data_IF_137803165820
#
_entry.id   IF_137803165820
#
_cell.length_a   1.000
_cell.length_b   1.000
_cell.length_c   1.000
_cell.angle_alpha   90.00
_cell.angle_beta   90.00
_cell.angle_gamma   90.00
#
_symmetry.space_group_name_H-M   'P 1'
#
loop_
_entity.id
_entity.type
_entity.pdbx_description
1 polymer ?
#
# COMPACT_ATOMS: atom_id res chain seq x y z
N UNK A 1 -10.47 14.01 -3.12
CA UNK A 1 -11.18 13.52 -2.91
C UNK A 1 -11.20 11.75 -3.47
N UNK A 2 -10.73 11.06 -2.86
CA UNK A 2 -10.71 9.29 -3.10
C UNK A 2 -12.23 8.82 -3.99
N UNK A 3 -12.09 8.58 -4.94
CA UNK A 3 -13.28 8.37 -5.80
C UNK A 3 -13.50 6.38 -5.05
N UNK A 4 -15.00 6.50 -4.89
CA UNK A 4 -15.56 4.94 -4.40
C UNK A 4 -15.10 4.11 -4.89
N UNK A 5 -14.49 2.58 -4.17
CA UNK A 5 -14.16 1.70 -4.52
C UNK A 5 -12.13 1.88 -4.86
N UNK A 6 -11.52 2.73 -4.28
CA UNK A 6 -10.06 3.31 -4.42
C UNK A 6 -9.68 3.60 -3.14
N UNK A 7 -8.24 3.06 -3.07
CA UNK A 7 -7.61 3.60 -2.14
C UNK A 7 -6.81 4.87 -2.81
N UNK A 8 -6.12 5.43 -1.49
CA UNK A 8 -5.26 6.56 -2.51
C UNK A 8 -4.17 6.02 -1.55
N UNK A 9 -2.69 5.76 -1.95
CA UNK A 9 -1.54 5.21 -1.58
C UNK A 9 0.07 6.35 -2.05
N UNK A 10 0.90 6.47 -1.47
CA UNK A 10 2.06 7.08 -1.69
C UNK A 10 2.96 6.07 -1.99
N UNK A 11 3.71 5.42 -3.13
CA UNK A 11 4.59 4.84 -3.56
C UNK A 11 6.30 4.95 -2.85
N UNK A 12 6.36 4.30 -2.54
CA UNK A 12 8.00 4.08 -1.18
C UNK A 12 9.14 4.63 -1.70
N UNK A 13 9.02 4.05 -3.61
CA UNK A 13 10.51 4.35 -4.21
C UNK A 13 10.66 5.98 -5.05
N UNK A 14 9.37 6.52 -4.94
CA UNK A 14 9.55 7.34 -5.96
C UNK A 14 8.63 8.75 -5.39
N UNK A 15 7.92 8.31 -4.56
CA UNK A 15 6.70 9.33 -3.97
C UNK A 15 5.41 9.58 -4.03
N UNK A 16 4.97 8.71 -5.46
CA UNK A 16 4.35 9.52 -6.24
C UNK A 16 3.00 9.01 -5.95
N UNK A 17 1.77 9.27 -5.67
CA UNK A 17 0.18 9.02 -5.51
C UNK A 17 -0.10 8.10 -6.40
N UNK A 18 -0.74 7.47 -6.10
CA UNK A 18 -1.30 6.22 -7.13
C UNK A 18 -2.78 5.84 -6.15
N UNK A 19 -3.52 5.43 -6.90
CA UNK A 19 -5.13 4.73 -6.54
C UNK A 19 -5.19 3.40 -7.08
N UNK A 20 -5.84 2.53 -6.11
CA UNK A 20 -5.64 0.93 -6.21
C UNK A 20 -7.27 1.08 -6.21
N UNK A 21 -7.71 0.15 -6.68
CA UNK A 21 -9.16 -0.13 -6.88
C UNK A 21 -8.69 -1.65 -5.70
N UNK A 22 -9.92 -1.61 -4.77
CA UNK A 22 -10.00 -2.39 -3.54
C UNK A 22 -10.60 -3.87 -3.73
N UNK A 23 -11.17 -3.83 -4.99
CA UNK A 23 -11.51 -4.77 -5.47
C UNK A 23 -10.65 -6.09 -6.00
N UNK A 24 -9.89 -5.50 -6.08
CA UNK A 24 -8.25 -6.27 -6.71
C UNK A 24 -7.29 -6.10 -5.80
N UNK A 25 -7.40 -5.46 -4.64
CA UNK A 25 -6.38 -6.30 -3.40
C UNK A 25 -6.47 -7.25 -2.89
N UNK A 26 -5.67 -8.39 -2.77
CA UNK A 26 -4.92 -9.77 -2.55
C UNK A 26 -4.91 -9.84 -1.11
N UNK A 27 -3.73 -8.94 -0.76
CA UNK A 27 -3.22 -9.53 0.09
C UNK A 27 -2.50 -7.74 0.55
N UNK A 28 -2.13 -7.82 1.67
CA UNK A 28 -1.46 -6.62 2.35
C UNK A 28 -0.31 -6.99 3.55
N UNK A 29 0.82 -6.79 3.44
CA UNK A 29 1.89 -7.06 4.54
C UNK A 29 2.46 -6.01 5.09
N UNK A 30 2.39 -5.57 6.48
CA UNK A 30 3.45 -4.54 7.37
C UNK A 30 5.06 -5.35 7.15
N UNK A 31 5.99 -4.46 6.68
CA UNK A 31 7.30 -4.76 6.96
C UNK A 31 7.75 -3.71 8.11
N UNK A 32 8.49 -4.20 8.76
CA UNK A 32 9.34 -3.54 9.82
C UNK A 32 10.51 -2.71 8.97
N UNK A 33 11.54 -1.97 9.94
CA UNK A 33 12.74 -1.48 9.40
C UNK A 33 13.91 -3.02 9.51
N UNK A 34 14.35 -2.64 8.03
CA UNK A 34 15.29 -3.63 7.77
C UNK A 34 16.94 -3.74 7.83
N UNK A 35 18.12 -4.38 7.95
CA UNK A 35 19.19 -3.93 6.62
C UNK A 35 19.05 -4.62 5.57
N UNK A 36 19.24 -4.12 4.61
CA UNK A 36 19.41 -4.58 3.57
C UNK A 36 21.13 -4.63 2.57
N UNK A 37 21.69 -5.23 2.02
CA UNK A 37 22.89 -5.15 1.20
C UNK A 37 23.36 -3.52 0.96
N UNK A 38 22.21 -2.77 0.81
CA UNK A 38 22.65 -1.59 0.25
C UNK A 38 22.17 -0.36 0.97
N UNK A 39 21.67 -1.00 2.49
CA UNK A 39 21.29 -0.06 3.38
C UNK A 39 20.41 -0.02 4.51
N UNK A 40 19.62 0.60 4.49
CA UNK A 40 18.76 0.46 5.42
C UNK A 40 17.03 0.53 4.70
N UNK A 41 16.28 -0.56 4.84
CA UNK A 41 14.93 -0.07 4.37
C UNK A 41 13.90 -0.07 5.20
N UNK A 42 13.43 1.08 5.10
CA UNK A 42 12.30 1.45 6.44
C UNK A 42 10.68 0.74 6.33
N UNK A 43 10.67 0.74 7.35
CA UNK A 43 9.28 -0.28 7.27
C UNK A 43 8.25 0.71 6.64
N UNK A 44 7.59 -0.08 5.93
CA UNK A 44 6.96 0.20 4.91
C UNK A 44 5.37 -1.17 4.91
N UNK A 45 4.77 -0.81 4.15
CA UNK A 45 3.37 -1.85 3.74
C UNK A 45 3.52 -1.88 1.83
N UNK A 46 3.17 -3.30 2.01
CA UNK A 46 3.06 -3.93 0.93
C UNK A 46 1.72 -4.10 0.47
N UNK A 47 1.64 -3.84 -0.78
CA UNK A 47 -0.28 -4.03 -1.11
C UNK A 47 0.40 -5.15 -2.55
N UNK A 48 -0.14 -6.01 -2.04
CA UNK A 48 -0.44 -7.61 -3.28
C UNK A 48 -2.05 -7.21 -4.18
N UNK A 49 -1.90 -6.64 -5.54
CA UNK A 49 -2.81 -6.55 -6.30
C UNK A 49 -3.00 -7.10 -7.88
N UNK A 50 -4.09 -7.79 -8.17
CA UNK A 50 -4.54 -7.80 -9.61
C UNK A 50 -3.44 -9.39 -10.01
N UNK A 51 -3.47 -9.31 -10.81
CA UNK A 51 -2.51 -10.97 -11.45
C UNK A 51 -0.66 -10.47 -10.73
N UNK A 52 -0.59 -10.54 -9.71
CA UNK A 52 1.23 -10.92 -9.58
C UNK A 52 2.06 -9.46 -9.68
N UNK A 53 0.47 -8.25 -8.98
CA UNK A 53 1.60 -6.66 -9.22
C UNK A 53 1.84 -6.72 -7.18
N UNK A 54 2.71 -5.77 -6.92
CA UNK A 54 2.82 -5.45 -5.57
C UNK A 54 2.94 -4.13 -5.93
N UNK A 55 3.02 -3.65 -4.71
CA UNK A 55 3.46 -1.91 -4.55
C UNK A 55 4.01 -2.13 -2.92
N UNK A 56 5.38 -1.06 -2.55
CA UNK A 56 5.44 -1.08 -1.39
C UNK A 56 4.86 0.64 -1.12
N UNK A 57 4.20 1.24 0.24
CA UNK A 57 3.59 2.24 0.06
C UNK A 57 4.01 2.75 1.33
N UNK A 58 4.31 4.35 1.93
CA UNK A 58 4.55 4.75 2.56
C UNK A 58 3.38 4.80 3.74
N UNK A 59 2.07 4.89 3.61
CA UNK A 59 0.58 5.09 4.56
C UNK A 59 1.30 3.31 5.85
N UNK A 60 0.74 3.23 6.98
CA UNK A 60 0.78 2.87 7.66
C UNK A 60 -0.38 1.30 7.58
N UNK A 61 -0.48 0.36 8.01
CA UNK A 61 -1.19 -0.91 7.99
C UNK A 61 -2.39 -0.45 8.20
N UNK A 62 -2.65 0.30 9.32
CA UNK A 62 -4.01 0.99 9.84
C UNK A 62 -4.35 1.71 8.96
N UNK A 63 -3.84 2.33 8.30
CA UNK A 63 -4.10 3.79 7.48
C UNK A 63 -4.41 3.35 6.15
N UNK A 64 -4.02 1.99 5.49
CA UNK A 64 -4.80 1.25 4.59
C UNK A 64 -5.76 0.41 4.85
N UNK A 65 -5.78 0.10 5.77
CA UNK A 65 -7.24 -0.83 6.44
C UNK A 65 -8.46 -0.07 6.61
N UNK A 66 -8.15 1.21 6.96
CA UNK A 66 -9.09 2.05 7.24
C UNK A 66 -9.81 2.17 5.84
N UNK A 67 -8.81 3.12 4.61
CA UNK A 67 -9.50 3.15 3.77
C UNK A 67 -10.20 2.45 3.25
N UNK A 68 -9.81 0.86 3.04
CA UNK A 68 -10.38 -0.26 2.66
C UNK A 68 -11.95 -0.39 3.26
N UNK A 69 -11.59 -0.14 4.67
CA UNK A 69 -13.41 -0.28 5.28
C UNK A 69 -13.98 0.70 4.91
N UNK A 70 -13.89 1.89 4.37
CA UNK A 70 -14.26 3.04 4.35
C UNK A 70 -15.00 2.89 2.81
N UNK A 71 -13.93 2.50 1.90
CA UNK A 71 -14.03 2.26 0.55
C UNK A 71 -15.88 1.58 0.25
N UNK A 72 -15.84 0.14 1.20
CA UNK A 72 -16.87 -0.52 1.24
C UNK A 72 -18.44 0.30 1.46
N UNK A 73 -18.59 0.87 2.43
CA UNK A 73 -19.55 1.77 2.73
C UNK A 73 -19.86 2.41 1.99
#
# INVERSE_FOLDING_TARGET
>A
MVPSGFIEITCLDDGKRALIRTDLIEAIYEYGERNVDYGVKPAHVQICYGDNKQVDCTESYDEIANQIWKSEL
#
